data_IF_951245001822
#
_entry.id   IF_951245001822
#
_cell.length_a   1.000
_cell.length_b   1.000
_cell.length_c   1.000
_cell.angle_alpha   90.00
_cell.angle_beta   90.00
_cell.angle_gamma   90.00
#
_symmetry.space_group_name_H-M   'P 1'
#
loop_
_entity.id
_entity.type
_entity.pdbx_description
1 polymer ?
#
# COMPACT_ATOMS: atom_id res chain seq x y z
N UNK A 1 -4.29 -21.45 -9.57
CA UNK A 1 -3.88 -20.27 -7.95
C UNK A 1 -1.81 -20.26 -8.45
N UNK A 2 -1.68 -19.37 -8.02
CA UNK A 2 0.09 -18.52 -8.71
C UNK A 2 0.51 -18.21 -7.57
N UNK A 3 1.80 -18.66 -7.02
CA UNK A 3 2.89 -18.50 -6.09
C UNK A 3 3.65 -17.47 -6.52
N UNK A 4 3.44 -17.05 -5.04
CA UNK A 4 4.70 -15.62 -5.21
C UNK A 4 5.42 -15.34 -4.39
N UNK A 5 6.27 -14.81 -5.20
CA UNK A 5 7.98 -14.61 -4.87
C UNK A 5 8.11 -13.21 -5.14
N UNK A 6 8.84 -12.40 -4.37
CA UNK A 6 8.76 -10.47 -4.52
C UNK A 6 10.40 -10.40 -4.05
N UNK A 7 11.25 -9.64 -4.43
CA UNK A 7 12.35 -9.31 -3.87
C UNK A 7 12.32 -7.51 -4.46
N UNK A 8 12.79 -6.69 -3.47
CA UNK A 8 13.19 -5.86 -3.56
C UNK A 8 14.22 -5.85 -4.32
N UNK A 9 14.65 -3.74 -4.62
CA UNK A 9 15.73 -3.74 -5.76
C UNK A 9 17.06 -4.21 -4.92
N UNK A 10 17.17 -3.86 -3.84
CA UNK A 10 18.76 -4.81 -3.04
C UNK A 10 18.49 -6.16 -2.49
N UNK A 11 17.69 -6.94 -3.97
CA UNK A 11 17.39 -8.62 -3.85
C UNK A 11 16.92 -9.29 -2.59
N UNK A 12 16.88 -8.20 -1.27
CA UNK A 12 16.08 -9.09 -0.04
C UNK A 12 14.17 -9.59 -0.89
N UNK A 13 14.41 -10.00 0.14
CA UNK A 13 13.34 -10.81 -0.07
C UNK A 13 11.56 -10.25 0.70
N UNK A 14 10.68 -9.80 0.37
CA UNK A 14 9.59 -9.05 0.63
C UNK A 14 8.00 -10.01 0.52
N UNK A 15 7.63 -10.49 1.97
CA UNK A 15 6.40 -11.39 1.51
C UNK A 15 5.40 -10.82 0.52
N UNK A 16 5.36 -9.70 0.41
CA UNK A 16 4.47 -8.66 -0.70
C UNK A 16 4.71 -7.17 -0.74
N UNK A 17 4.02 -6.63 -2.07
CA UNK A 17 4.24 -5.79 -2.04
C UNK A 17 3.00 -5.40 -2.80
N UNK A 18 1.92 -4.33 -2.33
CA UNK A 18 0.26 -3.90 -2.96
C UNK A 18 1.03 -3.51 -3.91
N UNK A 19 1.75 -2.37 -4.62
CA UNK A 19 1.51 -2.00 -6.17
C UNK A 19 2.26 -2.92 -7.03
N UNK A 20 2.89 -4.03 -6.75
CA UNK A 20 3.14 -5.08 -7.54
C UNK A 20 2.39 -6.42 -7.85
N UNK A 21 1.56 -6.56 -6.86
CA UNK A 21 0.34 -6.88 -6.94
C UNK A 21 -0.93 -6.54 -7.82
N UNK A 22 -0.99 -5.10 -7.97
CA UNK A 22 -1.62 -4.43 -9.25
C UNK A 22 -1.23 -5.15 -10.41
N UNK A 23 0.19 -4.65 -10.79
CA UNK A 23 1.02 -5.34 -12.08
C UNK A 23 0.88 -6.64 -12.19
N UNK A 24 0.96 -7.47 -11.26
CA UNK A 24 0.63 -8.90 -11.89
C UNK A 24 -1.02 -9.25 -11.77
N UNK A 25 -2.03 -8.30 -11.22
CA UNK A 25 -3.49 -8.47 -11.68
C UNK A 25 -3.35 -8.23 -13.10
N UNK A 26 -3.15 -6.93 -13.71
CA UNK A 26 -2.68 -6.27 -14.94
C UNK A 26 -2.33 -7.97 -15.87
N UNK A 27 -0.83 -8.34 -15.62
CA UNK A 27 -0.62 -9.31 -16.65
C UNK A 27 -1.65 -10.30 -16.51
N UNK A 28 -1.93 -11.05 -15.69
CA UNK A 28 -2.74 -12.03 -15.69
C UNK A 28 -4.41 -11.82 -16.13
N UNK A 29 -4.94 -10.69 -15.69
CA UNK A 29 -5.93 -10.53 -17.00
C UNK A 29 -6.89 -10.98 -16.09
N UNK A 30 -6.81 -11.63 -15.57
CA UNK A 30 -8.57 -12.67 -15.22
C UNK A 30 -8.63 -13.27 -13.33
N UNK A 31 -9.41 -13.40 -13.54
CA UNK A 31 -10.08 -14.16 -11.68
C UNK A 31 -7.96 -15.21 -11.11
N UNK A 32 -7.90 -14.95 -9.88
CA UNK A 32 -7.08 -16.09 -9.81
C UNK A 32 -6.24 -15.38 -7.80
N UNK A 33 -6.15 -16.34 -7.87
CA UNK A 33 -5.57 -16.62 -6.41
C UNK A 33 -4.17 -16.75 -6.24
N UNK A 34 -3.48 -15.77 -5.33
CA UNK A 34 -2.28 -15.18 -5.41
C UNK A 34 -1.98 -15.93 -4.01
N UNK A 35 -1.16 -16.51 -3.90
CA UNK A 35 -0.50 -17.63 -2.51
C UNK A 35 0.66 -16.97 -2.11
N UNK A 36 0.59 -16.25 -1.38
CA UNK A 36 1.88 -15.55 -0.44
C UNK A 36 1.99 -16.30 0.45
N UNK A 37 3.29 -16.07 1.40
CA UNK A 37 3.67 -17.14 2.17
C UNK A 37 2.71 -16.66 3.78
N UNK A 38 2.44 -15.65 3.78
CA UNK A 38 1.40 -15.35 5.09
C UNK A 38 -0.06 -15.73 4.68
N UNK A 39 -0.11 -14.78 3.06
CA UNK A 39 -1.76 -14.86 3.14
C UNK A 39 -2.17 -14.87 1.95
N UNK A 40 -3.31 -15.15 1.33
CA UNK A 40 -3.73 -15.27 -0.26
C UNK A 40 -4.66 -14.07 -0.59
N UNK A 41 -4.34 -13.73 -1.57
CA UNK A 41 -4.71 -12.41 -2.58
C UNK A 41 -5.84 -12.47 -3.37
N UNK A 42 -7.32 -12.70 -3.40
CA UNK A 42 -7.93 -13.29 -4.59
C UNK A 42 -7.72 -12.34 -5.58
N UNK A 43 -7.73 -12.24 -6.78
CA UNK A 43 -8.09 -11.12 -7.73
C UNK A 43 -9.68 -11.29 -8.58
N UNK A 44 -10.39 -10.65 -8.60
CA UNK A 44 -11.40 -11.01 -9.28
C UNK A 44 -11.76 -9.67 -10.19
N UNK A 45 -12.15 -9.96 -11.36
CA UNK A 45 -12.80 -9.26 -11.91
C UNK A 45 -14.24 -8.34 -11.65
N UNK A 46 -14.39 -7.43 -11.74
CA UNK A 46 -15.89 -6.22 -11.55
C UNK A 46 -15.98 -4.92 -12.09
N UNK A 47 -17.19 -4.96 -12.48
CA UNK A 47 -17.75 -4.05 -13.68
C UNK A 47 -16.02 -3.64 -14.51
N UNK A 48 -15.56 -4.27 -15.07
CA UNK A 48 -14.34 -3.69 -15.99
C UNK A 48 -12.77 -3.25 -15.15
N UNK A 49 -13.08 -3.93 -13.75
CA UNK A 49 -11.82 -3.64 -12.93
C UNK A 49 -11.37 -4.83 -11.98
N UNK A 50 -10.02 -4.65 -11.95
CA UNK A 50 -9.65 -5.92 -11.37
C UNK A 50 -9.27 -5.27 -9.82
N UNK A 51 -9.80 -6.06 -9.06
CA UNK A 51 -10.09 -6.19 -7.33
C UNK A 51 -8.92 -7.26 -6.76
N UNK A 52 -7.98 -6.36 -6.06
CA UNK A 52 -7.27 -7.28 -5.43
C UNK A 52 -7.88 -7.46 -3.61
N UNK A 53 -8.25 -8.80 -3.64
CA UNK A 53 -8.64 -8.76 -1.77
C UNK A 53 -7.50 -8.90 -0.68
N UNK A 54 -7.48 -7.61 0.18
CA UNK A 54 -6.03 -7.52 1.22
C UNK A 54 -6.71 -8.36 2.71
N UNK A 55 -5.67 -8.95 2.79
CA UNK A 55 -5.96 -9.72 4.49
C UNK A 55 -6.67 -8.42 5.33
N UNK A 56 -7.28 -8.51 6.62
CA UNK A 56 -7.52 -7.46 7.51
C UNK A 56 -6.74 -6.79 7.63
N UNK A 57 -7.10 -5.61 7.91
CA UNK A 57 -6.62 -4.25 8.47
C UNK A 57 -6.18 -4.14 9.45
N UNK A 58 -5.59 -3.80 10.53
CA UNK A 58 -5.57 -3.64 11.76
C UNK A 58 -4.98 -1.93 12.12
N UNK A 59 -6.05 -0.71 12.58
CA UNK A 59 -5.26 0.26 12.74
C UNK A 59 -5.48 0.60 14.44
N UNK A 60 -4.51 1.37 15.17
CA UNK A 60 -4.32 1.26 16.09
C UNK A 60 -3.61 3.01 16.24
N UNK A 61 -4.45 3.96 17.71
CA UNK A 61 -3.92 4.83 17.83
C UNK A 61 -2.25 4.99 18.66
N UNK A 62 -1.20 5.30 18.11
CA UNK A 62 -0.07 5.90 18.92
C UNK A 62 -0.62 6.60 20.31
N UNK A 63 -0.45 7.91 19.43
CA UNK A 63 -0.52 8.98 20.15
C UNK A 63 -1.66 9.72 19.30
N UNK A 64 -1.70 11.39 19.47
CA UNK A 64 -2.52 12.45 18.88
C UNK A 64 -2.36 12.71 17.51
N UNK A 65 -3.16 12.05 16.58
CA UNK A 65 -2.91 12.15 14.86
C UNK A 65 -1.46 11.16 14.74
N UNK A 66 -1.23 10.13 15.33
CA UNK A 66 0.16 9.35 14.72
C UNK A 66 -0.73 7.74 15.36
N UNK A 67 -0.84 6.95 14.29
CA UNK A 67 -1.40 5.74 14.05
C UNK A 67 -0.48 4.78 13.59
N UNK A 68 -0.70 3.50 14.34
CA UNK A 68 0.06 2.31 13.68
C UNK A 68 -0.94 1.54 13.02
N UNK A 69 -0.88 1.43 11.86
CA UNK A 69 -1.36 -0.41 10.80
C UNK A 69 -0.90 -1.53 10.96
N UNK A 70 -1.37 -2.39 10.79
CA UNK A 70 -0.82 -3.66 10.44
C UNK A 70 -1.58 -4.65 9.57
N UNK A 71 -0.80 -4.18 8.58
CA UNK A 71 -1.09 -4.47 6.97
C UNK A 71 -0.16 -5.25 6.27
N UNK A 72 0.25 -6.19 6.12
CA UNK A 72 1.32 -7.20 5.09
C UNK A 72 2.76 -6.85 5.74
N UNK A 73 3.14 -5.21 6.16
CA UNK A 73 4.18 -4.81 7.09
C UNK A 73 3.44 -3.90 7.81
N UNK A 74 4.86 -3.06 8.52
CA UNK A 74 4.12 -2.07 9.45
C UNK A 74 3.95 -0.66 8.86
N UNK A 75 3.02 -0.39 9.08
CA UNK A 75 2.67 1.58 8.70
C UNK A 75 2.29 2.50 9.79
N UNK A 76 3.38 3.33 10.08
CA UNK A 76 2.71 4.50 10.81
C UNK A 76 2.63 5.81 9.87
N UNK A 77 1.17 6.02 10.47
CA UNK A 77 0.39 7.48 9.68
C UNK A 77 0.27 8.47 10.13
N UNK A 78 0.80 9.26 9.90
CA UNK A 78 1.05 10.38 10.82
C UNK A 78 -0.13 11.58 9.84
N UNK A 79 -1.34 11.94 10.48
CA UNK A 79 -2.14 13.17 10.01
C UNK A 79 -2.05 14.51 10.16
N UNK A 80 -1.05 15.03 11.13
CA UNK A 80 -1.05 16.43 12.43
C UNK A 80 -0.06 17.15 11.30
N UNK A 81 0.23 17.02 10.00
CA UNK A 81 1.24 17.37 9.04
C UNK A 81 0.58 17.54 7.99
N UNK A 82 0.81 18.63 6.73
CA UNK A 82 -0.02 19.12 5.91
C UNK A 82 1.45 18.99 4.79
N UNK A 83 0.91 18.20 3.58
CA UNK A 83 1.73 16.97 2.89
C UNK A 83 2.82 18.24 1.71
N UNK A 84 2.36 19.48 2.33
CA UNK A 84 2.88 20.88 1.53
C UNK A 84 4.77 21.33 2.35
N UNK A 85 4.78 20.21 3.58
CA UNK A 85 5.67 20.85 4.28
C UNK A 85 6.76 20.43 4.16
N UNK A 86 7.82 21.15 3.66
CA UNK A 86 9.38 20.65 2.79
C UNK A 86 10.31 20.03 4.31
N UNK A 87 9.79 19.70 5.51
CA UNK A 87 10.74 18.85 6.89
C UNK A 87 9.98 17.60 6.30
N UNK A 88 8.77 16.95 5.82
CA UNK A 88 8.78 15.92 6.11
C UNK A 88 9.42 15.25 6.03
N UNK A 89 10.83 15.00 4.77
CA UNK A 89 11.85 13.49 5.23
C UNK A 89 12.54 13.77 6.32
N UNK A 90 12.48 14.78 7.19
CA UNK A 90 13.42 14.77 8.35
C UNK A 90 12.63 13.92 9.65
N UNK A 91 11.16 14.35 9.23
CA UNK A 91 10.25 13.94 10.09
C UNK A 91 9.82 12.35 9.76
N UNK A 92 10.22 12.07 8.15
CA UNK A 92 10.17 10.49 8.36
C UNK A 92 11.07 10.07 8.88
N UNK A 93 12.56 10.48 8.78
CA UNK A 93 13.44 9.89 9.36
C UNK A 93 13.73 9.72 10.66
N UNK A 94 12.93 10.82 12.02
CA UNK A 94 12.52 10.88 13.16
C UNK A 94 12.02 9.80 13.21
N UNK A 95 10.89 9.65 12.46
CA UNK A 95 9.61 8.26 12.94
C UNK A 95 10.42 6.98 12.78
N UNK A 96 11.30 6.87 11.47
CA UNK A 96 12.03 5.60 11.80
C UNK A 96 13.16 5.42 12.55
N UNK A 97 13.86 6.74 13.28
CA UNK A 97 14.40 6.15 14.05
C UNK A 97 13.35 5.47 15.87
N UNK A 98 12.16 5.96 15.69
CA UNK A 98 11.16 5.15 17.09
C UNK A 98 10.59 3.48 16.19
N UNK A 99 10.81 4.10 14.98
CA UNK A 99 9.82 2.55 14.51
C UNK A 99 10.52 1.98 13.13
N UNK A 100 12.01 1.51 13.54
CA UNK A 100 12.60 0.93 12.19
C UNK A 100 11.84 0.11 11.50
N UNK A 101 11.16 -0.89 11.89
CA UNK A 101 10.43 -1.31 10.65
C UNK A 101 9.83 -1.25 9.89
N UNK A 102 8.99 0.17 10.28
CA UNK A 102 7.61 0.77 9.58
C UNK A 102 7.92 1.46 8.01
N UNK A 103 6.82 1.77 7.33
CA UNK A 103 6.75 2.50 6.50
C UNK A 103 5.92 3.43 7.32
N UNK A 104 6.29 4.90 6.40
CA UNK A 104 6.13 5.74 7.41
C UNK A 104 5.21 6.54 6.39
N UNK A 105 3.52 7.15 6.49
CA UNK A 105 3.31 7.77 5.73
C UNK A 105 2.79 8.95 6.92
N UNK A 106 2.14 10.05 5.91
CA UNK A 106 2.25 11.35 6.15
C UNK A 106 0.67 11.62 5.39
N UNK A 107 -0.32 11.92 5.70
CA UNK A 107 -1.65 11.96 5.07
C UNK A 107 -2.26 13.42 5.59
N UNK A 108 -3.37 13.82 4.68
CA UNK A 108 -3.95 14.94 5.05
C UNK A 108 -5.42 14.72 3.61
N UNK A 109 -6.76 14.74 4.59
CA UNK A 109 -7.70 13.98 3.55
C UNK A 109 -7.37 12.66 3.13
N UNK A 110 -7.77 12.48 2.03
CA UNK A 110 -7.32 11.13 1.09
C UNK A 110 -6.17 11.29 0.61
N UNK A 111 -5.06 12.23 0.41
CA UNK A 111 -3.90 12.33 -0.01
C UNK A 111 -2.89 11.67 0.79
N UNK A 112 -1.71 10.98 0.15
CA UNK A 112 -0.64 10.33 0.98
C UNK A 112 0.51 10.53 0.63
N UNK A 113 1.09 10.88 1.11
CA UNK A 113 2.81 10.80 0.87
C UNK A 113 3.39 9.55 1.94
N UNK A 114 4.38 8.48 1.64
CA UNK A 114 5.16 7.43 1.78
C UNK A 114 6.25 7.66 1.63
N UNK A 115 7.22 7.35 2.66
CA UNK A 115 8.22 6.55 2.73
C UNK A 115 8.54 5.47 3.39
N UNK A 116 9.05 4.80 2.60
CA UNK A 116 8.90 3.02 2.54
C UNK A 116 10.42 2.72 2.90
N UNK A 117 10.38 1.20 3.62
CA UNK A 117 11.61 0.39 4.46
C UNK A 117 12.12 0.09 3.21
N UNK A 118 13.60 -0.20 2.57
CA UNK A 118 14.54 -0.91 1.97
C UNK A 118 14.30 0.54 0.99
N UNK A 119 13.84 1.54 0.27
CA UNK A 119 14.18 2.46 0.21
C UNK A 119 14.96 3.79 0.24
N UNK A 120 14.36 3.90 1.55
CA UNK A 120 14.94 5.11 2.74
C UNK A 120 14.67 6.54 2.34
N UNK A 121 13.59 6.57 1.40
CA UNK A 121 13.43 7.62 0.57
C UNK A 121 11.73 7.79 0.22
N UNK A 122 11.56 9.15 -0.22
CA UNK A 122 9.77 8.89 -0.26
C UNK A 122 9.58 8.40 -1.69
N UNK A 123 8.90 7.45 -1.69
CA UNK A 123 8.12 6.56 -2.88
C UNK A 123 6.73 7.44 -3.53
N UNK A 124 6.63 6.83 -5.12
CA UNK A 124 5.63 7.83 -5.67
C UNK A 124 4.44 7.03 -5.38
N UNK A 125 3.94 6.05 -4.47
CA UNK A 125 2.65 4.98 -3.83
C UNK A 125 2.84 4.07 -3.66
N UNK A 126 2.40 3.70 -2.04
CA UNK A 126 2.05 2.86 -1.41
C UNK A 126 0.70 2.10 -1.13
N UNK A 127 0.34 1.31 -1.73
CA UNK A 127 -0.95 0.39 -2.27
C UNK A 127 -1.47 0.05 -0.10
N UNK A 128 -0.12 -0.35 0.34
CA UNK A 128 -0.96 -0.97 1.80
C UNK A 128 -0.91 0.72 2.77
N UNK A 129 -0.27 1.64 2.54
CA UNK A 129 -0.63 2.67 3.12
C UNK A 129 -1.52 2.85 2.84
N UNK A 130 -1.98 2.82 1.84
CA UNK A 130 -3.40 3.66 1.28
C UNK A 130 -4.53 2.94 1.96
N UNK A 131 -4.76 1.43 1.74
CA UNK A 131 -5.61 0.55 2.76
C UNK A 131 -5.33 1.11 3.87
N UNK A 132 -4.25 0.98 4.66
CA UNK A 132 -4.02 1.78 6.06
C UNK A 132 -5.05 3.05 6.22
N UNK A 133 -4.36 4.32 5.47
CA UNK A 133 -5.50 5.24 5.57
C UNK A 133 -7.17 5.43 4.89
N UNK A 134 -7.16 4.48 4.20
CA UNK A 134 -8.62 4.34 4.32
C UNK A 134 -9.48 3.24 4.69
N UNK A 135 -9.15 2.63 5.80
CA UNK A 135 -9.34 2.19 6.97
C UNK A 135 -9.60 3.10 8.09
N UNK A 136 -8.36 3.68 8.19
CA UNK A 136 -8.85 4.83 9.50
C UNK A 136 -9.34 6.07 9.12
N UNK A 137 -9.57 6.60 7.47
CA UNK A 137 -10.21 7.45 7.34
C UNK A 137 -11.52 7.31 6.89
N UNK A 138 -12.03 6.21 6.21
CA UNK A 138 -13.37 5.61 5.58
C UNK A 138 -13.62 6.35 4.25
N UNK A 139 -12.30 6.99 3.82
CA UNK A 139 -12.59 7.02 1.95
C UNK A 139 -12.32 5.84 1.40
N UNK A 140 -12.99 6.13 0.36
CA UNK A 140 -13.15 5.10 -0.90
C UNK A 140 -11.44 5.27 -1.69
N UNK A 141 -11.09 6.22 -2.08
CA UNK A 141 -10.40 6.74 -3.13
C UNK A 141 -8.88 7.33 -2.35
N UNK A 142 -7.57 7.06 -1.95
CA UNK A 142 -6.39 7.73 -1.51
C UNK A 142 -5.72 8.19 -2.87
N UNK A 143 -5.11 9.29 -2.64
CA UNK A 143 -4.24 9.63 -3.63
C UNK A 143 -3.12 10.07 -3.45
N UNK A 144 -2.36 9.51 -4.41
CA UNK A 144 -0.61 9.54 -3.99
C UNK A 144 0.26 10.46 -4.63
N UNK A 145 1.24 10.72 -4.10
CA UNK A 145 2.50 11.39 -4.42
C UNK A 145 2.39 11.85 -6.09
N UNK A 146 2.38 10.66 -6.69
CA UNK A 146 2.04 10.77 -8.15
C UNK A 146 0.73 10.91 -8.70
N UNK A 147 0.06 10.64 -8.25
CA UNK A 147 -1.43 11.57 -8.41
C UNK A 147 -2.24 10.11 -9.07
N UNK A 148 -1.88 9.10 -8.95
CA UNK A 148 -2.35 7.61 -9.24
C UNK A 148 -3.56 7.50 -7.88
N UNK A 149 -3.90 6.64 -7.90
CA UNK A 149 -5.43 6.85 -7.09
C UNK A 149 -5.56 5.40 -7.16
N UNK A 150 -5.98 5.48 -5.54
CA UNK A 150 -6.38 3.50 -5.04
C UNK A 150 -7.38 3.77 -4.60
N UNK A 151 -8.40 2.91 -5.39
CA UNK A 151 -9.82 2.86 -4.96
C UNK A 151 -10.10 1.35 -3.99
N UNK A 152 -10.79 1.54 -3.11
CA UNK A 152 -11.45 0.40 -2.10
C UNK A 152 -12.49 0.13 -2.04
N UNK A 153 -13.30 -0.99 -1.88
CA UNK A 153 -14.63 -1.27 -1.59
C UNK A 153 -14.25 -2.36 -0.49
N UNK A 154 -15.22 -2.18 0.50
CA UNK A 154 -15.54 -3.39 1.59
C UNK A 154 -16.54 -4.62 1.09
N UNK A 155 -16.73 -5.93 1.34
CA UNK A 155 -17.54 -6.45 0.69
C UNK A 155 -18.37 -6.79 2.32
N UNK A 156 -19.40 -8.00 2.00
CA UNK A 156 -20.54 -7.58 3.02
C UNK A 156 -19.46 -8.47 4.63
N UNK A 157 -18.59 -9.36 4.39
CA UNK A 157 -17.52 -9.38 5.58
C UNK A 157 -16.69 -8.73 5.94
N UNK A 158 -16.80 -7.41 6.05
CA UNK A 158 -15.53 -6.54 6.09
C UNK A 158 -14.63 -6.81 5.61
N UNK A 159 -14.42 -7.86 4.59
CA UNK A 159 -13.00 -7.45 4.06
C UNK A 159 -12.32 -6.16 3.00
N UNK A 160 -11.64 -5.76 2.98
CA UNK A 160 -11.21 -4.55 2.11
C UNK A 160 -10.51 -4.93 0.58
N UNK A 161 -11.09 -4.83 -0.26
CA UNK A 161 -10.77 -4.96 -1.93
C UNK A 161 -9.82 -3.60 -2.29
N UNK A 162 -8.97 -4.04 -2.91
CA UNK A 162 -7.88 -2.87 -3.33
C UNK A 162 -8.35 -3.06 -5.22
N UNK A 163 -8.15 -1.78 -5.43
CA UNK A 163 -7.85 -1.09 -6.91
C UNK A 163 -7.05 -0.24 -6.65
N UNK A 164 -6.47 -0.06 -8.08
CA UNK A 164 -5.93 0.42 -8.87
C UNK A 164 -4.80 0.36 -10.16
N UNK A 165 -4.69 1.51 -10.87
CA UNK A 165 -3.97 1.63 -11.90
C UNK A 165 -2.78 0.57 -12.19
N UNK A 166 -2.09 0.23 -12.97
CA UNK A 166 -0.95 -1.18 -13.61
C UNK A 166 -1.14 -0.76 -15.24
N UNK A 167 0.33 -0.41 -15.90
CA UNK A 167 0.13 0.09 -16.67
C UNK A 167 1.88 -0.98 -17.47
N UNK A 168 1.72 -1.60 -18.60
CA UNK A 168 2.04 -2.16 -19.15
C UNK A 168 3.59 -1.03 -20.05
N UNK A 169 4.82 -1.16 -19.72
CA UNK A 169 5.62 0.14 -20.25
C UNK A 169 6.39 -0.13 -21.31
N UNK A 170 6.93 -1.42 -21.26
CA UNK A 170 7.59 -2.18 -22.34
C UNK A 170 8.02 -3.77 -22.13
N UNK A 171 8.59 -4.62 -23.34
CA UNK A 171 8.76 -5.84 -23.37
C UNK A 171 10.68 -5.74 -23.61
N UNK A 172 11.34 -6.87 -23.16
CA UNK A 172 12.67 -6.83 -23.21
C UNK A 172 13.71 -7.87 -23.20
N UNK A 173 14.40 -8.30 -23.55
CA UNK A 173 15.38 -9.19 -23.13
C UNK A 173 17.21 -8.93 -22.43
N UNK A 174 16.92 -8.97 -21.51
CA UNK A 174 18.23 -9.11 -20.61
C UNK A 174 19.55 -10.13 -21.00
#
# INVERSE_FOLDING_TARGET
>A
MIKWVFFNSDATPAPICGNALKCLALILGEDCLIEGPLFSFPIQEKDGRLWIGLPPVTVRPLEEGLYHAALLNTHIIDITRTLCDPQLPAFASRLKKRYPDANIHFAENNCLRSFERGVEEETLACGSGAAALATLSGHKEIVHKSGSITSFQSDHAGNLWMHGDAEHIFDGTL
#
